data_IF_996371022857
#
_entry.id   IF_996371022857
#
_cell.length_a   1.000
_cell.length_b   1.000
_cell.length_c   1.000
_cell.angle_alpha   90.00
_cell.angle_beta   90.00
_cell.angle_gamma   90.00
#
_symmetry.space_group_name_H-M   'P 1'
#
loop_
_entity.id
_entity.type
_entity.pdbx_description
1 polymer ?
#
# COMPACT_ATOMS: atom_id res chain seq x y z
N UNK A 1 -4.75 -6.76 -26.54
CA UNK A 1 -5.64 -7.01 -25.68
C UNK A 1 -5.04 -7.26 -24.30
N UNK A 2 -5.76 -6.63 -23.65
CA UNK A 2 -5.98 -6.25 -21.68
C UNK A 2 -5.74 -7.94 -21.27
N UNK A 3 -4.63 -8.38 -20.52
CA UNK A 3 -4.92 -9.80 -20.23
C UNK A 3 -6.17 -9.24 -19.23
N UNK A 4 -7.22 -10.11 -19.18
CA UNK A 4 -8.31 -10.76 -18.08
C UNK A 4 -7.78 -10.76 -16.75
N UNK A 5 -7.46 -9.98 -15.39
CA UNK A 5 -7.00 -10.39 -14.45
C UNK A 5 -7.95 -11.06 -13.49
N UNK A 6 -7.47 -11.32 -12.38
CA UNK A 6 -8.28 -12.61 -11.36
C UNK A 6 -9.16 -10.73 -11.14
N UNK A 7 -8.50 -9.63 -10.84
CA UNK A 7 -9.71 -8.87 -10.52
C UNK A 7 -10.93 -8.03 -11.35
N UNK A 8 -10.48 -8.19 -12.49
CA UNK A 8 -11.61 -8.01 -13.71
C UNK A 8 -13.16 -9.56 -13.66
N UNK A 9 -12.40 -10.65 -13.40
CA UNK A 9 -13.53 -11.99 -12.77
C UNK A 9 -14.25 -11.59 -11.74
N UNK A 10 -13.28 -10.75 -10.64
CA UNK A 10 -14.26 -10.53 -9.23
C UNK A 10 -14.91 -9.40 -9.27
N UNK A 11 -15.04 -8.61 -10.21
CA UNK A 11 -15.69 -7.20 -10.77
C UNK A 11 -17.15 -7.75 -11.38
N UNK A 12 -16.74 -8.76 -12.53
CA UNK A 12 -17.41 -9.06 -13.19
C UNK A 12 -18.55 -10.08 -12.35
N UNK A 13 -18.39 -10.26 -11.16
CA UNK A 13 -19.18 -11.47 -9.88
C UNK A 13 -18.70 -13.04 -10.69
N UNK A 14 -17.77 -13.40 -11.86
CA UNK A 14 -17.21 -14.59 -12.21
C UNK A 14 -16.45 -15.37 -11.10
N UNK A 15 -16.30 -14.34 -10.25
CA UNK A 15 -15.10 -15.48 -8.93
C UNK A 15 -15.48 -14.01 -7.67
N UNK A 16 -15.71 -15.21 -6.65
CA UNK A 16 -16.40 -14.90 -5.78
C UNK A 16 -15.21 -13.78 -4.66
N UNK A 17 -15.94 -12.92 -3.85
CA UNK A 17 -14.69 -12.28 -2.78
C UNK A 17 -15.33 -12.21 -1.76
N UNK A 18 -14.22 -12.40 -0.57
CA UNK A 18 -14.91 -11.46 0.81
C UNK A 18 -14.67 -9.91 0.84
N UNK A 19 -15.86 -9.48 0.20
CA UNK A 19 -16.71 -8.02 0.16
C UNK A 19 -16.65 -7.51 1.40
N UNK A 20 -16.46 -6.00 1.63
CA UNK A 20 -16.29 -5.32 2.62
C UNK A 20 -16.85 -4.30 2.49
N UNK A 21 -16.47 -3.52 1.47
CA UNK A 21 -17.41 -2.64 0.93
C UNK A 21 -17.37 -2.18 -0.40
N UNK A 22 -18.53 -1.20 -0.61
CA UNK A 22 -18.48 -1.01 -2.36
C UNK A 22 -19.37 -0.38 -2.74
N UNK A 23 -19.39 0.76 -3.44
CA UNK A 23 -20.07 1.90 -4.21
C UNK A 23 -20.33 1.69 -6.08
N UNK A 24 -20.96 2.58 -6.71
CA UNK A 24 -21.24 2.78 -7.98
C UNK A 24 -19.87 2.49 -8.66
N UNK A 25 -18.79 3.02 -8.30
CA UNK A 25 -17.19 2.72 -9.17
C UNK A 25 -16.13 2.13 -8.22
N UNK A 26 -16.21 1.78 -7.19
CA UNK A 26 -15.25 0.84 -6.60
C UNK A 26 -15.63 -0.44 -5.63
N UNK A 27 -15.14 -1.44 -5.65
CA UNK A 27 -14.64 -2.62 -4.51
C UNK A 27 -13.84 -2.61 -3.73
N UNK A 28 -14.16 -3.01 -2.50
CA UNK A 28 -13.34 -3.59 -1.46
C UNK A 28 -13.99 -4.93 -1.15
N UNK A 29 -12.36 -5.60 -0.66
CA UNK A 29 -12.60 -7.20 -0.67
C UNK A 29 -11.06 -7.33 0.31
N UNK A 30 -11.33 -8.41 1.28
CA UNK A 30 -10.13 -9.00 1.57
C UNK A 30 -9.46 -9.73 1.29
N UNK A 31 -7.84 -9.61 1.54
CA UNK A 31 -7.52 -10.29 0.72
C UNK A 31 -6.90 -11.63 0.94
N UNK A 32 -6.75 -12.85 -0.01
CA UNK A 32 -7.24 -14.07 0.64
C UNK A 32 -5.51 -14.41 1.49
N UNK A 33 -4.29 -13.48 0.96
CA UNK A 33 -3.45 -14.23 1.43
C UNK A 33 -2.69 -12.43 2.15
N UNK A 34 -3.16 -12.49 3.15
CA UNK A 34 -3.27 -11.32 4.54
C UNK A 34 -2.08 -11.46 5.42
N UNK A 35 -0.72 -10.40 5.59
CA UNK A 35 -0.16 -10.86 6.54
C UNK A 35 0.16 -10.42 7.45
N UNK A 36 -1.42 -9.54 7.70
CA UNK A 36 -1.94 -9.31 8.97
C UNK A 36 -3.83 -9.36 9.04
N UNK A 37 -4.43 -9.18 10.11
CA UNK A 37 -5.48 -9.64 10.00
C UNK A 37 -6.71 -8.02 9.69
N UNK A 38 -7.80 -8.19 8.58
CA UNK A 38 -8.00 -7.16 7.81
C UNK A 38 -7.33 -6.28 6.58
N UNK A 39 -6.02 -7.35 6.07
CA UNK A 39 -5.98 -6.51 4.94
C UNK A 39 -6.91 -6.53 3.70
N UNK A 40 -7.14 -5.87 2.78
CA UNK A 40 -8.00 -5.36 2.59
C UNK A 40 -7.74 -4.31 1.48
N UNK A 41 -7.93 -4.95 -0.29
CA UNK A 41 -8.24 -4.39 -1.34
C UNK A 41 -9.03 -3.76 -2.05
N UNK A 42 -9.21 -2.12 -2.69
CA UNK A 42 -9.82 -1.53 -3.07
C UNK A 42 -9.01 -1.25 -4.20
N UNK A 43 -10.44 -1.65 -5.36
CA UNK A 43 -10.27 -1.38 -6.81
C UNK A 43 -11.44 -0.37 -7.11
N UNK A 44 -10.61 0.24 -8.61
CA UNK A 44 -12.37 0.71 -9.24
C UNK A 44 -12.58 -0.36 -10.01
N UNK A 45 -13.75 0.00 -10.59
CA UNK A 45 -14.54 -1.60 -11.38
C UNK A 45 -14.29 -0.98 -12.65
N UNK A 46 -13.83 0.39 -13.03
CA UNK A 46 -13.31 0.11 -14.26
C UNK A 46 -12.45 0.03 -14.45
N UNK A 47 -11.31 -0.52 -14.97
CA UNK A 47 -10.23 -0.94 -15.18
C UNK A 47 -9.11 0.05 -15.56
N UNK A 48 -8.15 0.04 -14.71
CA UNK A 48 -6.77 1.16 -15.03
C UNK A 48 -5.61 0.28 -14.63
N UNK A 49 -4.96 0.29 -15.33
CA UNK A 49 -2.91 -0.05 -15.75
C UNK A 49 -2.90 -0.08 -13.96
N UNK A 50 -1.92 -1.11 -13.64
CA UNK A 50 -1.54 -1.14 -11.92
C UNK A 50 -0.61 0.00 -11.82
N UNK A 51 -0.30 0.36 -12.24
CA UNK A 51 1.10 1.81 -11.55
C UNK A 51 0.04 3.12 -11.61
N UNK A 52 0.23 3.23 -10.19
CA UNK A 52 -0.68 4.72 -10.01
C UNK A 52 0.29 5.47 -10.54
N UNK A 53 1.28 6.07 -10.65
CA UNK A 53 2.33 6.86 -11.42
C UNK A 53 1.62 7.91 -12.59
N UNK A 54 1.10 6.15 -13.00
CA UNK A 54 0.88 6.57 -14.70
C UNK A 54 -0.72 6.69 -14.71
N UNK A 55 -1.64 6.76 -13.38
CA UNK A 55 -2.98 6.51 -13.63
C UNK A 55 -3.42 7.77 -14.07
N UNK A 56 -4.36 8.30 -14.39
CA UNK A 56 -5.10 9.79 -14.30
C UNK A 56 -5.63 10.14 -13.00
N UNK A 57 -5.17 11.16 -12.82
CA UNK A 57 -5.10 12.09 -11.24
C UNK A 57 -7.25 12.06 -10.76
N UNK A 58 -7.84 12.49 -12.34
CA UNK A 58 -9.10 11.59 -11.15
C UNK A 58 -9.76 10.24 -10.92
N UNK A 59 -8.77 9.48 -11.80
CA UNK A 59 -9.16 8.23 -10.97
C UNK A 59 -7.98 7.71 -9.77
N UNK A 60 -7.25 7.84 -9.76
CA UNK A 60 -6.01 8.26 -8.77
C UNK A 60 -7.10 8.78 -7.32
N UNK A 61 -7.02 9.71 -7.57
CA UNK A 61 -7.93 10.75 -6.47
C UNK A 61 -9.44 9.84 -5.96
N UNK A 62 -9.70 9.67 -7.00
CA UNK A 62 -11.20 8.73 -6.87
C UNK A 62 -11.10 7.22 -5.64
N UNK A 63 -9.83 6.86 -6.21
CA UNK A 63 -9.73 5.85 -5.74
C UNK A 63 -8.88 5.91 -4.21
N UNK A 64 -8.18 6.70 -3.74
CA UNK A 64 -7.44 7.09 -2.89
C UNK A 64 -8.55 7.66 -1.63
N UNK A 65 -10.16 8.40 -2.14
CA UNK A 65 -10.97 8.76 -1.84
C UNK A 65 -11.76 7.51 -0.98
N UNK A 66 -11.67 6.49 -1.77
CA UNK A 66 -12.86 4.84 -1.83
C UNK A 66 -11.89 4.19 -0.68
N UNK A 67 -10.85 4.35 -1.00
CA UNK A 67 -9.56 3.36 -0.17
C UNK A 67 -9.60 4.79 1.61
N UNK A 68 -9.65 5.88 1.76
CA UNK A 68 -10.15 6.38 2.90
C UNK A 68 -11.66 5.86 3.93
N UNK A 69 -12.08 5.99 3.15
CA UNK A 69 -13.76 5.64 3.25
C UNK A 69 -13.64 3.82 4.25
N UNK A 70 -12.91 2.81 3.57
CA UNK A 70 -12.70 1.67 3.63
C UNK A 70 -11.56 1.77 5.49
N UNK A 71 -10.89 2.71 4.91
CA UNK A 71 -9.86 2.20 6.14
C UNK A 71 -10.13 3.10 7.62
N UNK A 72 -11.33 4.24 7.56
CA UNK A 72 -12.50 4.39 8.64
C UNK A 72 -13.17 3.54 8.55
N UNK A 73 -13.86 2.71 8.23
CA UNK A 73 -14.25 1.37 8.23
C UNK A 73 -13.68 0.36 9.11
N UNK A 74 -12.14 0.14 8.80
CA UNK A 74 -11.65 -0.80 9.37
C UNK A 74 -11.24 -0.33 10.71
N UNK A 75 -10.31 0.82 11.10
CA UNK A 75 -10.30 1.48 12.70
C UNK A 75 -11.34 1.17 13.23
N UNK A 76 -12.54 1.51 12.58
CA UNK A 76 -13.89 1.63 13.68
C UNK A 76 -14.46 0.18 13.61
N UNK A 77 -13.99 -0.58 13.57
CA UNK A 77 -14.79 -2.29 13.22
C UNK A 77 -13.73 -3.08 13.90
N UNK A 78 -12.13 -2.85 13.73
CA UNK A 78 -10.97 -3.20 14.66
C UNK A 78 -10.66 -3.03 16.09
N UNK A 79 -11.08 -3.58 17.15
CA UNK A 79 -10.99 -2.35 18.50
C UNK A 79 -9.32 -2.66 18.92
N UNK A 80 -8.45 -2.84 18.31
CA UNK A 80 -6.57 -2.92 18.17
C UNK A 80 -6.85 -1.73 17.38
N UNK A 81 -6.86 -1.55 16.37
CA UNK A 81 -6.45 -0.65 15.16
C UNK A 81 -6.77 0.73 15.36
N UNK A 82 -5.92 1.96 15.44
CA UNK A 82 -5.95 3.34 15.33
C UNK A 82 -5.66 3.64 14.07
N UNK A 83 -5.31 3.45 13.74
CA UNK A 83 -4.20 3.37 12.01
C UNK A 83 -4.90 2.53 10.81
N UNK A 84 -4.94 2.93 9.77
CA UNK A 84 -4.62 1.63 8.66
C UNK A 84 -4.07 2.34 7.29
N UNK A 85 -2.71 1.96 7.22
CA UNK A 85 -1.70 2.35 6.37
C UNK A 85 -2.49 1.71 4.88
N UNK A 86 -2.07 2.70 3.84
CA UNK A 86 -2.20 2.63 2.66
C UNK A 86 -0.80 2.60 1.64
N UNK A 87 -1.02 1.25 0.90
CA UNK A 87 -0.10 1.23 -0.25
C UNK A 87 -0.50 1.04 -1.82
N UNK A 88 0.23 1.90 -2.59
CA UNK A 88 0.30 1.62 -3.98
C UNK A 88 1.76 1.04 -4.14
N UNK A 89 1.76 -0.18 -4.27
CA UNK A 89 2.43 -1.63 -4.99
C UNK A 89 2.85 -1.62 -6.64
N UNK A 90 1.50 -1.65 -6.82
CA UNK A 90 1.06 -1.65 -8.51
C UNK A 90 1.82 -2.70 -9.28
N UNK A 91 2.49 -3.96 -8.31
CA UNK A 91 3.13 -5.43 -8.85
C UNK A 91 2.29 -6.74 -8.58
N UNK A 92 2.40 -7.15 -9.44
CA UNK A 92 2.14 -9.19 -9.06
C UNK A 92 0.59 -8.85 -10.11
N UNK A 93 -0.51 -8.09 -9.81
CA UNK A 93 -1.78 -7.96 -10.95
C UNK A 93 -1.71 -6.69 -11.63
N UNK A 94 -1.61 -6.39 -13.17
CA UNK A 94 -2.25 -5.44 -13.54
C UNK A 94 -3.26 -5.28 -13.38
N UNK A 95 -3.26 -4.17 -12.72
CA UNK A 95 -4.65 -3.37 -12.70
C UNK A 95 -4.34 -2.96 -11.08
N UNK A 96 -5.04 -1.95 -11.36
CA UNK A 96 -4.57 -0.86 -10.22
C UNK A 96 -5.90 -0.72 -8.83
N UNK A 97 -4.94 -1.11 -7.84
CA UNK A 97 -5.25 -1.73 -6.36
C UNK A 97 -4.67 -0.52 -5.23
N UNK A 98 -5.36 -0.17 -4.32
CA UNK A 98 -4.54 0.11 -3.12
C UNK A 98 -5.12 -1.13 -2.04
N UNK A 99 -3.74 -1.27 -1.27
CA UNK A 99 -3.97 -1.96 0.03
C UNK A 99 -3.76 -1.09 1.04
N UNK A 100 -4.76 -1.67 2.01
CA UNK A 100 -5.42 -1.46 2.86
C UNK A 100 -4.60 -2.58 4.30
N UNK A 101 -3.52 -2.10 4.91
CA UNK A 101 -2.91 -2.69 6.38
C UNK A 101 -3.43 -1.92 7.39
N UNK A 102 -4.25 -2.51 7.91
CA UNK A 102 -4.60 -2.36 9.55
C UNK A 102 -3.11 -2.40 10.20
N UNK A 103 -3.07 -1.16 11.17
CA UNK A 103 -2.17 -1.36 12.13
C UNK A 103 -2.29 -1.81 13.56
N UNK A 104 -2.73 -3.34 13.89
CA UNK A 104 -3.10 -3.52 15.11
C UNK A 104 -1.87 -3.17 16.06
N UNK A 105 -2.38 -3.04 16.88
CA UNK A 105 -1.80 -2.46 18.72
C UNK A 105 -1.48 -0.90 18.43
N UNK A 106 -2.43 -0.17 17.74
CA UNK A 106 -2.30 1.25 17.69
C UNK A 106 -3.41 1.89 18.07
N UNK A 107 -4.22 1.20 19.21
CA UNK A 107 -5.57 1.78 19.31
C UNK A 107 -5.86 3.07 20.39
N UNK A 108 -4.18 3.19 21.31
CA UNK A 108 -3.76 4.61 21.67
C UNK A 108 -3.11 5.11 21.34
N UNK A 109 -3.82 6.29 20.77
CA UNK A 109 -3.93 7.58 19.78
C UNK A 109 -2.95 8.15 20.33
N UNK A 110 -3.06 8.19 21.59
CA UNK A 110 -2.33 9.48 22.63
C UNK A 110 -0.74 8.96 22.86
N UNK A 111 -0.08 7.67 22.48
CA UNK A 111 1.44 7.08 21.93
C UNK A 111 1.54 7.94 20.96
N UNK A 112 2.02 8.14 20.37
CA UNK A 112 3.21 8.42 18.83
C UNK A 112 4.65 7.66 18.70
N UNK A 113 4.97 6.25 18.59
CA UNK A 113 6.04 5.79 18.47
C UNK A 113 6.29 5.10 17.23
N UNK A 114 7.41 4.87 16.96
CA UNK A 114 7.46 3.59 15.69
C UNK A 114 7.18 2.35 16.37
N UNK A 115 6.28 1.84 15.24
CA UNK A 115 6.14 0.45 15.35
C UNK A 115 7.28 -0.21 15.05
N UNK A 116 7.57 -0.93 15.90
CA UNK A 116 9.22 -1.67 16.30
C UNK A 116 8.47 -3.34 15.85
N UNK A 117 9.89 -4.19 15.01
CA UNK A 117 9.88 -5.70 15.36
C UNK A 117 10.82 -6.07 16.14
N UNK A 118 10.71 -6.73 16.72
CA UNK A 118 12.20 -7.77 17.43
C UNK A 118 13.09 -8.44 16.28
N UNK A 119 12.14 -9.06 15.24
CA UNK A 119 12.86 -9.79 14.29
C UNK A 119 13.30 -9.25 12.54
N UNK A 120 12.74 -7.93 12.86
CA UNK A 120 13.38 -7.22 11.57
C UNK A 120 13.47 -5.83 11.43
N UNK A 121 14.54 -5.62 12.62
CA UNK A 121 15.01 -3.79 12.98
C UNK A 121 16.43 -4.30 12.26
N UNK A 122 16.86 -3.17 12.10
CA UNK A 122 18.34 -2.39 10.90
C UNK A 122 18.45 -3.67 10.22
N UNK A 123 17.34 -3.85 9.45
CA UNK A 123 17.40 -4.65 8.42
C UNK A 123 17.27 -3.28 7.00
N UNK A 124 18.34 -3.76 6.09
CA UNK A 124 18.59 -2.68 4.45
C UNK A 124 18.48 -4.01 3.33
N UNK A 125 17.99 -3.71 2.25
CA UNK A 125 17.64 -4.63 1.45
C UNK A 125 18.59 -3.98 -0.07
N UNK A 126 19.33 -4.72 -0.44
CA UNK A 126 19.45 -4.46 -1.57
C UNK A 126 19.10 -4.19 -2.83
N UNK A 127 17.62 -5.38 -2.74
CA UNK A 127 16.80 -4.84 -3.75
C UNK A 127 15.49 -5.40 -2.78
N UNK A 128 14.24 -5.05 -3.63
CA UNK A 128 13.15 -5.63 -3.09
C UNK A 128 12.70 -6.73 -2.91
N UNK A 129 12.57 -6.57 -1.39
CA UNK A 129 12.37 -8.24 -1.04
C UNK A 129 11.09 -9.08 -1.01
N UNK A 130 10.07 -8.30 -1.95
CA UNK A 130 9.19 -8.93 -1.59
C UNK A 130 7.68 -8.30 -0.67
N UNK A 131 8.03 -7.04 0.05
CA UNK A 131 7.34 -6.67 0.93
C UNK A 131 7.99 -5.39 1.11
N UNK A 132 6.57 -4.49 1.93
CA UNK A 132 6.88 -3.14 2.46
C UNK A 132 7.06 -3.33 3.78
N UNK A 133 7.54 -2.75 4.30
CA UNK A 133 8.35 -2.61 5.72
C UNK A 133 8.18 -0.96 6.10
N UNK A 134 6.77 -0.71 7.23
CA UNK A 134 7.45 0.57 7.97
C UNK A 134 8.03 0.28 9.43
N UNK A 135 9.29 -0.17 9.11
CA UNK A 135 9.64 -0.39 10.55
C UNK A 135 11.40 0.50 10.15
N UNK A 136 11.84 1.10 11.45
CA UNK A 136 12.87 1.80 11.39
C UNK A 136 14.06 1.09 10.41
N UNK A 137 15.25 1.18 10.21
CA UNK A 137 16.54 0.76 9.98
C UNK A 137 17.35 1.45 10.86
N UNK A 138 18.28 1.03 10.98
CA UNK A 138 19.59 2.03 11.68
C UNK A 138 19.92 3.31 11.18
N UNK A 139 20.33 4.29 11.54
CA UNK A 139 20.26 5.59 10.88
C UNK A 139 21.12 5.51 9.98
N UNK A 140 20.80 5.80 8.94
CA UNK A 140 21.67 6.23 7.60
C UNK A 140 22.61 7.11 7.71
N UNK A 141 23.90 7.00 6.51
CA UNK A 141 24.83 8.01 6.88
C UNK A 141 24.74 9.37 6.55
N UNK A 142 24.55 10.29 6.60
CA UNK A 142 24.30 12.14 6.33
C UNK A 142 25.38 12.11 4.54
N UNK A 143 26.13 11.66 4.86
CA UNK A 143 26.61 12.21 3.66
C UNK A 143 25.97 11.64 2.67
N UNK A 144 25.84 10.23 2.61
CA UNK A 144 25.18 9.46 1.76
C UNK A 144 23.75 10.12 1.35
N UNK A 145 23.03 10.33 2.60
CA UNK A 145 21.84 11.11 1.91
C UNK A 145 22.12 11.83 1.26
N UNK A 146 22.84 12.72 1.66
CA UNK A 146 22.84 14.21 1.41
C UNK A 146 23.60 13.97 -0.57
N UNK A 147 24.47 13.05 -0.51
CA UNK A 147 24.53 13.02 -1.78
C UNK A 147 23.58 12.27 -3.02
N UNK A 148 22.84 11.25 -2.52
CA UNK A 148 21.82 11.24 -2.83
C UNK A 148 20.85 12.11 -2.71
N UNK A 149 19.98 12.41 -2.08
CA UNK A 149 19.41 13.75 -2.32
C UNK A 149 19.69 14.92 -3.37
N UNK A 150 21.26 15.33 -3.94
CA UNK A 150 21.80 15.74 -4.75
C UNK A 150 21.35 15.50 -6.51
N UNK A 151 21.79 14.03 -6.29
CA UNK A 151 21.38 13.23 -7.77
C UNK A 151 20.04 13.33 -7.71
N UNK A 152 19.17 12.87 -7.09
CA UNK A 152 17.45 13.38 -7.33
C UNK A 152 17.13 14.51 -7.62
N UNK A 153 18.04 15.54 -7.00
CA UNK A 153 17.21 16.71 -7.67
C UNK A 153 17.90 17.41 -8.62
N UNK A 154 18.44 16.26 -9.48
CA UNK A 154 19.30 16.70 -11.06
C UNK A 154 20.79 17.53 -10.42
N UNK A 155 21.17 18.23 -9.46
CA UNK A 155 22.32 18.89 -9.12
C UNK A 155 23.74 17.63 -9.82
N UNK A 156 23.46 17.01 -9.96
CA UNK A 156 24.59 15.73 -10.17
C UNK A 156 24.35 14.60 -10.79
N UNK A 157 25.15 14.12 -12.14
CA UNK A 157 24.59 13.28 -12.79
C UNK A 157 25.04 11.79 -12.27
N UNK A 158 26.09 11.57 -11.37
CA UNK A 158 26.50 10.79 -10.90
C UNK A 158 26.53 10.11 -9.35
N UNK A 159 25.61 9.36 -9.19
CA UNK A 159 25.49 8.53 -7.78
C UNK A 159 26.19 7.67 -7.94
N UNK A 160 27.19 6.69 -6.70
CA UNK A 160 27.62 6.21 -6.27
C UNK A 160 27.82 5.65 -5.19
N UNK A 161 27.04 4.67 -4.64
CA UNK A 161 26.82 4.19 -3.06
C UNK A 161 27.99 3.04 -2.97
N UNK A 162 29.15 2.66 -3.66
CA UNK A 162 30.15 1.53 -3.52
C UNK A 162 30.90 2.39 -2.74
#
# INVERSE_FOLDING_TARGET
MEDITIFHKIVSGEVPCHKVWEDENHLAFLSIFPNTEGVTVVIPKKYEPSYFADTADEALSALVIAAKKVAKLLDAKLPDVGRTALVFEGYGINYLHAKLFPMHGTADMTKWQPVESADKKDLIFDRYPGYISSHDAKLADDTKLTKLAAYLRGETTEYSDK
#
